data_IF_262181761054
#
_entry.id   IF_262181761054
#
_cell.length_a   1.000
_cell.length_b   1.000
_cell.length_c   1.000
_cell.angle_alpha   90.00
_cell.angle_beta   90.00
_cell.angle_gamma   90.00
#
_symmetry.space_group_name_H-M   'P 1'
#
loop_
_entity.id
_entity.type
_entity.pdbx_description
1 polymer ?
#
# COMPACT_ATOMS: atom_id res chain seq x y z
N UNK A 1 -6.57 38.18 2.15
CA UNK A 1 -5.36 37.22 2.67
C UNK A 1 -6.32 35.81 2.70
N UNK A 2 -5.50 34.85 1.73
CA UNK A 2 -5.68 33.23 1.73
C UNK A 2 -5.11 32.63 2.45
N UNK A 3 -5.31 31.91 3.58
CA UNK A 3 -5.05 31.30 4.18
C UNK A 3 -3.82 29.99 3.95
N UNK A 4 -2.99 30.08 3.22
CA UNK A 4 -1.82 29.11 2.98
C UNK A 4 -2.84 27.43 3.88
N UNK A 5 -3.45 26.68 3.18
CA UNK A 5 -3.69 25.18 3.76
C UNK A 5 -2.23 24.17 3.93
N UNK A 6 -1.77 23.78 5.11
CA UNK A 6 -0.71 23.64 5.47
C UNK A 6 -0.10 22.75 4.54
N UNK A 7 1.26 22.78 4.10
CA UNK A 7 1.64 21.80 3.02
C UNK A 7 1.99 20.48 4.24
N UNK A 8 0.85 18.88 3.81
CA UNK A 8 1.25 18.00 4.49
C UNK A 8 2.74 17.42 4.06
N UNK A 9 3.66 17.30 4.56
CA UNK A 9 4.84 17.03 4.89
C UNK A 9 4.76 15.40 3.98
N UNK A 10 4.83 15.58 2.20
CA UNK A 10 5.54 14.56 2.07
C UNK A 10 6.71 13.88 2.11
N UNK A 11 6.25 13.01 2.96
CA UNK A 11 7.82 11.58 3.07
C UNK A 11 8.01 10.91 1.44
N UNK A 12 8.95 10.73 0.68
CA UNK A 12 9.03 9.96 -0.03
C UNK A 12 8.33 8.96 -0.58
N UNK A 13 6.98 8.55 -0.70
CA UNK A 13 6.24 7.29 -0.98
C UNK A 13 6.07 7.52 -2.27
N UNK A 14 6.15 5.87 -2.83
CA UNK A 14 5.88 5.45 -4.22
C UNK A 14 4.88 5.66 -4.04
N UNK A 15 3.60 5.93 -3.48
CA UNK A 15 2.07 5.91 -3.31
C UNK A 15 1.60 6.84 -3.26
N UNK A 16 0.17 6.77 -4.20
CA UNK A 16 -0.60 8.05 -4.20
C UNK A 16 -1.60 8.29 -2.92
N UNK A 17 -1.61 9.43 -2.43
CA UNK A 17 -1.36 9.52 -1.22
C UNK A 17 -3.54 9.81 -1.10
N UNK A 18 -4.00 10.63 -2.54
CA UNK A 18 -5.24 10.44 -3.22
C UNK A 18 -5.75 9.18 -3.03
N UNK A 19 -5.32 8.76 -4.05
CA UNK A 19 -5.78 7.11 -4.05
C UNK A 19 -6.22 6.70 -2.78
N UNK A 20 -4.85 6.34 -2.03
CA UNK A 20 -4.67 6.08 -0.64
C UNK A 20 -6.16 6.30 0.15
N UNK A 21 -6.20 7.56 0.14
CA UNK A 21 -7.13 8.24 1.41
C UNK A 21 -8.87 7.78 0.40
N UNK A 22 -8.72 8.14 -0.31
CA UNK A 22 -9.85 7.04 -1.43
C UNK A 22 -10.31 5.56 -0.96
N UNK A 23 -9.73 4.86 -0.84
CA UNK A 23 -9.56 3.57 -0.22
C UNK A 23 -10.01 3.61 1.34
N UNK A 24 -8.90 4.19 2.08
CA UNK A 24 -9.82 3.99 3.83
C UNK A 24 -10.59 4.80 3.73
N UNK A 25 -11.07 5.46 3.14
CA UNK A 25 -12.98 6.03 2.74
C UNK A 25 -13.79 5.22 2.91
N UNK A 26 -12.97 4.61 1.66
CA UNK A 26 -14.32 3.28 1.46
C UNK A 26 -14.34 2.44 2.54
N UNK A 27 -13.13 1.80 2.91
CA UNK A 27 -12.97 0.64 4.08
C UNK A 27 -13.73 1.01 5.32
N UNK A 28 -13.43 2.27 5.38
CA UNK A 28 -14.37 3.26 7.38
C UNK A 28 -15.90 3.20 6.54
N UNK A 29 -16.09 3.85 5.29
CA UNK A 29 -17.43 3.57 5.68
C UNK A 29 -18.60 2.43 5.45
N UNK A 30 -17.84 1.25 4.68
CA UNK A 30 -18.64 -0.14 4.75
C UNK A 30 -18.50 -0.90 6.18
N UNK A 31 -16.93 -0.40 6.91
CA UNK A 31 -17.63 -1.07 8.54
C UNK A 31 -18.01 -0.09 9.51
N UNK A 32 -17.89 0.80 9.03
CA UNK A 32 -19.01 1.48 10.15
C UNK A 32 -20.39 1.75 10.00
N UNK A 33 -20.68 1.52 8.42
CA UNK A 33 -22.14 1.28 8.01
C UNK A 33 -22.79 0.29 8.43
N UNK A 34 -21.88 -0.88 8.36
CA UNK A 34 -22.11 -2.19 8.93
C UNK A 34 -22.18 -2.41 10.15
N UNK A 35 -21.48 -2.29 10.72
CA UNK A 35 -21.39 -2.69 12.16
C UNK A 35 -22.59 -2.62 13.17
N UNK A 36 -23.19 -1.40 12.95
CA UNK A 36 -24.46 -1.08 13.48
C UNK A 36 -25.51 -2.35 13.30
N UNK A 37 -26.11 -2.28 12.04
CA UNK A 37 -26.76 -3.16 11.81
C UNK A 37 -26.77 -4.92 12.38
N UNK A 38 -25.23 -5.19 12.19
CA UNK A 38 -24.88 -6.86 12.33
C UNK A 38 -25.49 -6.47 14.04
N UNK A 39 -25.10 -5.93 14.63
CA UNK A 39 -24.99 -5.71 16.25
C UNK A 39 -26.21 -5.96 16.35
N UNK A 40 -27.39 -4.92 15.92
CA UNK A 40 -28.77 -5.09 16.24
C UNK A 40 -29.17 -5.93 15.91
N UNK A 41 -29.28 -6.71 14.69
CA UNK A 41 -29.66 -8.04 14.34
C UNK A 41 -29.19 -9.43 15.14
N UNK A 42 -28.15 -9.14 15.28
CA UNK A 42 -27.73 -10.02 16.27
C UNK A 42 -28.14 -10.32 17.52
N UNK A 43 -28.28 -9.03 18.43
CA UNK A 43 -29.08 -9.07 19.45
C UNK A 43 -31.14 -9.43 18.97
N UNK A 44 -31.58 -9.18 18.18
CA UNK A 44 -32.53 -9.34 17.47
C UNK A 44 -32.73 -11.17 17.54
N UNK A 45 -31.97 -11.79 17.14
CA UNK A 45 -32.05 -13.33 16.60
C UNK A 45 -31.48 -13.65 18.56
N UNK A 46 -30.83 -13.12 18.73
CA UNK A 46 -30.11 -13.58 20.68
C UNK A 46 -31.62 -13.64 21.10
N UNK A 47 -32.39 -12.88 21.04
CA UNK A 47 -33.63 -12.75 21.77
C UNK A 47 -34.68 -13.14 21.65
N UNK A 48 -34.60 -13.51 19.89
CA UNK A 48 -35.81 -14.48 19.69
C UNK A 48 -35.34 -15.98 19.91
N UNK A 49 -34.24 -16.40 20.29
CA UNK A 49 -33.98 -17.64 20.20
C UNK A 49 -34.24 -17.91 21.80
N UNK A 50 -32.95 -17.05 22.82
CA UNK A 50 -33.68 -17.48 24.57
C UNK A 50 -34.79 -16.29 24.98
N UNK A 51 -35.17 -15.35 24.14
CA UNK A 51 -36.06 -15.05 25.05
C UNK A 51 -37.46 -15.56 24.87
N UNK A 52 -38.86 -15.24 25.65
CA UNK A 52 -39.96 -15.39 25.52
C UNK A 52 -40.62 -14.90 24.51
N UNK A 53 -40.50 -14.10 23.58
CA UNK A 53 -41.33 -12.92 23.22
C UNK A 53 -41.64 -14.02 21.51
N UNK A 54 -42.78 -13.99 21.51
CA UNK A 54 -43.17 -15.06 20.00
C UNK A 54 -43.16 -14.11 18.99
N UNK A 55 -43.33 -12.92 18.95
CA UNK A 55 -43.08 -12.14 18.06
C UNK A 55 -41.68 -12.10 16.76
N UNK A 56 -40.41 -12.09 18.31
CA UNK A 56 -38.88 -11.90 17.51
C UNK A 56 -39.00 -13.99 17.36
N UNK A 57 -39.28 -14.76 18.05
CA UNK A 57 -39.49 -16.25 17.29
C UNK A 57 -39.91 -16.17 16.16
N UNK A 58 -41.02 -15.80 15.97
CA UNK A 58 -41.63 -15.67 14.05
C UNK A 58 -40.86 -14.93 13.36
N UNK A 59 -40.29 -13.67 13.92
CA UNK A 59 -39.22 -12.99 13.04
C UNK A 59 -37.79 -13.80 12.66
N UNK A 60 -37.19 -14.29 13.34
CA UNK A 60 -36.05 -15.43 13.45
C UNK A 60 -36.03 -15.84 12.13
N UNK A 61 -36.15 -16.22 11.45
CA UNK A 61 -35.61 -16.43 9.94
C UNK A 61 -35.56 -14.94 8.74
N UNK A 62 -36.64 -14.17 8.92
CA UNK A 62 -36.11 -12.61 8.40
C UNK A 62 -35.23 -11.96 8.95
N UNK A 63 -34.93 -11.95 10.40
CA UNK A 63 -33.95 -11.39 11.00
C UNK A 63 -32.43 -11.67 10.42
N UNK A 64 -32.27 -13.11 10.20
CA UNK A 64 -31.11 -13.74 9.44
C UNK A 64 -31.11 -13.21 8.63
N UNK A 65 -32.11 -13.29 7.00
CA UNK A 65 -31.51 -13.37 6.14
C UNK A 65 -31.70 -11.67 5.58
N UNK A 66 -31.95 -10.78 6.74
CA UNK A 66 -31.53 -9.73 6.52
C UNK A 66 -30.06 -8.94 7.25
N UNK A 67 -29.83 -9.92 7.85
CA UNK A 67 -28.08 -10.03 8.19
C UNK A 67 -27.18 -10.14 7.23
N UNK A 68 -27.33 -10.88 6.52
CA UNK A 68 -26.46 -11.52 4.96
C UNK A 68 -25.76 -10.16 4.74
N UNK A 69 -26.81 -9.26 3.83
CA UNK A 69 -25.96 -8.14 3.48
C UNK A 69 -25.01 -7.15 3.86
N UNK A 70 -25.43 -6.90 5.16
CA UNK A 70 -24.49 -6.45 6.06
C UNK A 70 -23.17 -7.24 6.53
N UNK A 71 -23.23 -8.57 6.53
CA UNK A 71 -22.01 -9.50 6.81
C UNK A 71 -21.24 -9.26 5.34
N UNK A 72 -21.88 -9.63 4.51
CA UNK A 72 -20.98 -8.90 3.17
C UNK A 72 -20.65 -7.87 2.71
N UNK A 73 -21.51 -6.93 3.41
CA UNK A 73 -20.67 -5.48 3.45
C UNK A 73 -19.21 -5.45 4.18
N UNK A 74 -19.68 -5.68 5.56
CA UNK A 74 -18.37 -5.83 6.35
C UNK A 74 -16.68 -6.37 5.92
N UNK A 75 -17.59 -8.14 5.37
CA UNK A 75 -16.04 -8.74 5.13
C UNK A 75 -15.51 -7.80 3.68
N UNK A 76 -16.92 -7.30 3.13
CA UNK A 76 -15.75 -5.96 1.79
C UNK A 76 -14.96 -5.32 2.33
N UNK A 77 -15.40 -4.31 3.48
CA UNK A 77 -14.61 -3.88 4.25
C UNK A 77 -13.06 -4.35 4.74
N UNK A 78 -13.48 -5.65 5.25
CA UNK A 78 -12.17 -6.01 5.62
C UNK A 78 -11.18 -6.58 4.44
N UNK A 79 -11.75 -6.53 3.42
CA UNK A 79 -10.97 -6.74 2.08
C UNK A 79 -9.74 -5.81 1.77
N UNK A 80 -10.66 -4.51 1.61
CA UNK A 80 -10.13 -2.92 1.52
C UNK A 80 -8.74 -2.99 2.39
N UNK A 81 -9.12 -3.05 3.87
CA UNK A 81 -8.46 -3.05 4.34
C UNK A 81 -7.09 -4.35 4.56
N UNK A 82 -7.33 -5.23 3.88
CA UNK A 82 -6.30 -5.98 3.36
C UNK A 82 -5.28 -5.76 2.52
N UNK A 83 -6.15 -4.98 1.55
CA UNK A 83 -5.05 -4.40 0.53
C UNK A 83 -4.62 -3.53 0.70
N UNK A 84 -4.94 -2.37 0.93
CA UNK A 84 -4.21 -1.10 1.83
C UNK A 84 -2.93 -1.68 2.51
N UNK A 85 -3.05 -2.69 3.18
CA UNK A 85 -1.88 -3.43 4.41
C UNK A 85 -0.81 -4.13 3.64
N UNK A 86 -1.14 -4.51 1.84
CA UNK A 86 -0.49 -4.91 1.00
C UNK A 86 0.02 -3.61 0.33
N UNK A 87 -0.69 -2.54 -0.44
CA UNK A 87 0.53 -1.76 -0.56
C UNK A 87 1.16 -0.64 -0.02
N UNK A 88 0.97 -1.10 1.49
CA UNK A 88 1.42 -0.20 2.40
C UNK A 88 3.53 -1.42 2.13
N UNK A 89 3.16 -2.33 2.46
CA UNK A 89 4.09 -3.32 2.42
C UNK A 89 5.03 -3.16 1.20
N UNK A 90 4.47 -2.98 0.00
CA UNK A 90 5.40 -3.32 -1.10
C UNK A 90 6.03 -1.48 -1.07
N UNK A 91 5.56 -0.49 -0.63
CA UNK A 91 5.99 0.79 -0.62
C UNK A 91 6.86 1.05 0.29
N UNK A 92 7.08 -0.14 1.38
CA UNK A 92 8.39 -0.17 2.21
C UNK A 92 9.87 -0.68 1.28
N UNK A 93 9.14 -1.68 0.83
CA UNK A 93 10.41 -3.06 -0.19
C UNK A 93 10.93 -1.58 -1.00
N UNK A 94 9.89 -0.58 -1.34
CA UNK A 94 10.42 -0.39 -2.52
C UNK A 94 10.80 1.38 -2.20
N UNK A 95 10.59 1.64 -0.61
CA UNK A 95 11.42 2.75 0.04
C UNK A 95 12.52 1.94 0.30
N UNK A 96 13.19 0.60 0.11
CA UNK A 96 14.34 -0.04 0.91
C UNK A 96 15.30 -0.46 -0.11
N UNK A 97 15.09 -0.25 -1.13
CA UNK A 97 15.20 -0.60 -2.07
C UNK A 97 16.65 0.43 -2.97
N UNK A 98 17.81 0.05 -3.22
CA UNK A 98 19.00 1.09 -3.70
C UNK A 98 19.01 1.01 -5.16
N UNK A 99 18.62 0.05 -5.36
CA UNK A 99 19.25 0.25 -7.31
C UNK A 99 17.96 0.90 -8.18
N UNK A 100 17.05 1.04 -8.02
CA UNK A 100 16.09 1.68 -8.42
C UNK A 100 15.23 0.67 -9.67
N UNK A 101 15.61 -0.70 -9.20
CA UNK A 101 15.03 -1.56 -10.01
C UNK A 101 14.56 -2.89 -8.75
N UNK A 102 13.20 -3.18 -8.93
CA UNK A 102 13.15 -3.94 -7.98
C UNK A 102 12.64 -5.66 -8.66
N UNK A 103 13.38 -6.54 -8.40
CA UNK A 103 12.64 -7.63 -9.51
C UNK A 103 11.82 -8.55 -8.62
N UNK A 104 11.11 -9.29 -9.33
CA UNK A 104 9.82 -10.62 -8.67
C UNK A 104 10.79 -11.37 -7.77
N UNK A 105 11.82 -12.00 -8.36
CA UNK A 105 12.76 -12.88 -7.37
C UNK A 105 12.54 -12.18 -5.64
N UNK A 106 12.66 -10.83 -5.66
CA UNK A 106 13.32 -10.04 -4.49
C UNK A 106 12.02 -10.02 -3.88
N UNK A 107 11.26 -9.84 -4.66
CA UNK A 107 9.75 -9.52 -4.07
C UNK A 107 9.08 -10.58 -3.36
N UNK A 108 9.32 -11.61 -4.28
CA UNK A 108 9.07 -12.97 -3.88
C UNK A 108 9.85 -13.61 -2.59
N UNK A 109 11.27 -13.39 -1.94
CA UNK A 109 11.71 -13.41 -0.85
C UNK A 109 11.26 -12.90 -0.14
N UNK A 110 11.15 -11.39 0.17
CA UNK A 110 10.66 -10.69 0.46
C UNK A 110 9.27 -10.37 1.24
N UNK A 111 8.52 -11.05 0.60
CA UNK A 111 6.88 -10.89 0.71
C UNK A 111 6.84 -12.79 0.95
N UNK A 112 7.66 -13.69 1.01
CA UNK A 112 7.49 -14.93 1.57
C UNK A 112 5.99 -15.90 0.37
N UNK A 113 5.89 -15.14 -0.53
CA UNK A 113 4.64 -15.54 -1.72
C UNK A 113 5.26 -16.02 -3.36
N UNK A 114 4.76 -16.36 -3.98
CA UNK A 114 5.10 -17.05 -5.46
C UNK A 114 5.36 -15.99 -6.51
N UNK A 115 6.00 -15.32 -7.05
CA UNK A 115 6.24 -14.58 -8.00
C UNK A 115 4.66 -14.16 -8.81
N UNK A 116 4.18 -15.41 -9.34
CA UNK A 116 2.97 -14.77 -9.97
C UNK A 116 1.91 -14.77 -9.19
N UNK A 117 1.90 -14.72 -7.83
CA UNK A 117 0.51 -14.03 -7.27
C UNK A 117 1.05 -12.66 -6.86
N UNK A 118 2.43 -12.13 -6.87
CA UNK A 118 3.18 -10.98 -6.63
C UNK A 118 2.67 -9.94 -7.88
N UNK A 119 3.16 -10.52 -8.80
CA UNK A 119 2.75 -10.16 -9.92
C UNK A 119 1.29 -9.44 -10.81
N UNK A 120 0.09 -10.88 -10.08
CA UNK A 120 -0.93 -10.52 -10.23
C UNK A 120 -1.55 -9.09 -9.41
N UNK A 121 -1.07 -9.16 -8.11
CA UNK A 121 -1.04 -8.46 -7.32
C UNK A 121 -0.61 -7.08 -7.27
N UNK A 122 0.34 -6.49 -8.11
CA UNK A 122 1.01 -5.83 -8.06
C UNK A 122 -0.06 -5.22 -9.67
N UNK A 123 -0.17 -5.95 -10.93
CA UNK A 123 -1.33 -5.18 -11.48
C UNK A 123 -2.30 -5.09 -11.53
N UNK A 124 -3.32 -5.56 -10.61
CA UNK A 124 -4.19 -4.71 -9.91
C UNK A 124 -4.06 -3.34 -9.21
N UNK A 125 -2.69 -3.55 -8.77
CA UNK A 125 -2.64 -2.43 -8.02
C UNK A 125 -2.10 -1.28 -8.65
N UNK A 126 -1.40 -1.55 -10.01
CA UNK A 126 -1.16 -0.78 -10.85
C UNK A 126 -2.15 -0.21 -11.86
N UNK A 127 -3.49 -0.49 -12.02
CA UNK A 127 -4.05 -0.61 -12.90
C UNK A 127 -5.23 0.30 -11.89
N UNK A 128 -5.14 0.23 -10.78
CA UNK A 128 -6.00 1.18 -9.76
C UNK A 128 -5.24 2.38 -9.53
N UNK A 129 -4.07 2.44 -10.22
CA UNK A 129 -3.32 3.90 -10.14
C UNK A 129 -2.93 4.41 -8.37
N UNK A 130 -2.82 3.32 -7.69
CA UNK A 130 -1.96 3.47 -6.00
C UNK A 130 -0.97 3.33 -5.93
N UNK A 131 0.20 3.29 -7.39
CA UNK A 131 1.48 3.56 -7.12
C UNK A 131 1.74 4.63 -8.40
N UNK A 132 2.62 5.71 -7.64
CA UNK A 132 3.34 6.94 -8.39
C UNK A 132 4.67 7.05 -8.50
N UNK A 133 5.29 7.62 -9.36
CA UNK A 133 7.15 7.27 -9.52
C UNK A 133 7.27 5.93 -9.72
N UNK A 134 6.46 5.24 -10.11
CA UNK A 134 7.16 3.81 -10.58
C UNK A 134 6.50 3.05 -11.89
N UNK A 135 7.06 1.94 -12.43
CA UNK A 135 6.25 1.15 -13.69
C UNK A 135 6.74 0.45 -13.59
N UNK A 136 5.90 -1.10 -14.12
CA UNK A 136 5.54 -2.09 -14.44
C UNK A 136 6.15 -2.47 -15.74
N UNK A 137 7.17 -2.91 -15.29
CA UNK A 137 8.20 -3.46 -16.70
C UNK A 137 8.00 -5.37 -17.31
N UNK A 138 6.54 -5.37 -18.38
CA UNK A 138 6.46 -7.38 -18.15
C UNK A 138 7.44 -7.47 -19.65
N UNK A 139 8.46 -6.59 -20.16
CA UNK A 139 9.01 -6.89 -21.21
C UNK A 139 10.39 -7.78 -20.47
N UNK A 140 10.33 -9.40 -20.87
CA UNK A 140 11.53 -9.96 -20.18
C UNK A 140 11.40 -10.25 -18.77
N UNK A 141 12.24 -10.50 -17.73
CA UNK A 141 11.77 -10.76 -16.36
C UNK A 141 11.13 -9.66 -15.64
N UNK A 142 9.63 -9.96 -15.23
CA UNK A 142 8.74 -8.84 -14.96
C UNK A 142 9.57 -8.07 -13.73
N UNK A 143 9.70 -6.46 -13.48
CA UNK A 143 9.99 -5.76 -12.89
C UNK A 143 9.32 -4.55 -12.58
N UNK A 144 9.89 -4.00 -11.50
CA UNK A 144 9.24 -2.69 -10.86
C UNK A 144 10.51 -1.53 -11.36
N UNK A 145 10.23 -0.76 -11.78
CA UNK A 145 10.79 0.50 -12.06
C UNK A 145 10.94 1.70 -11.32
N UNK A 146 11.76 1.92 -10.15
CA UNK A 146 11.86 3.51 -9.47
C UNK A 146 12.05 4.69 -10.08
N UNK A 147 10.56 5.36 -10.80
CA UNK A 147 11.06 6.41 -11.40
C UNK A 147 11.28 7.42 -10.68
N UNK A 148 12.16 7.80 -9.67
CA UNK A 148 12.31 9.01 -8.49
C UNK A 148 11.80 10.30 -9.31
N UNK A 149 11.06 11.17 -8.49
CA UNK A 149 10.97 12.28 -9.31
C UNK A 149 11.43 13.59 -9.40
N UNK A 150 11.14 13.85 -10.92
CA UNK A 150 11.89 15.03 -11.09
C UNK A 150 11.60 16.54 -9.97
N UNK A 151 13.07 16.98 -9.60
CA UNK A 151 13.04 17.94 -8.24
C UNK A 151 12.09 17.41 -7.29
N UNK A 152 12.39 16.43 -6.93
CA UNK A 152 12.26 15.88 -5.08
C UNK A 152 13.33 15.52 -5.28
N UNK A 153 13.78 15.40 -3.44
CA UNK A 153 15.00 14.86 -2.82
C UNK A 153 15.09 13.42 -2.99
N UNK A 154 14.28 12.60 -4.43
CA UNK A 154 14.39 11.39 -4.43
C UNK A 154 15.03 10.99 -5.93
N UNK A 155 15.66 11.98 -6.23
CA UNK A 155 16.42 11.97 -7.23
C UNK A 155 17.58 10.81 -7.47
N UNK A 156 17.49 9.74 -8.12
CA UNK A 156 19.19 9.23 -7.76
C UNK A 156 20.00 10.20 -8.66
N UNK A 157 20.98 10.07 -7.84
CA UNK A 157 22.41 11.12 -8.41
C UNK A 157 23.56 9.76 -8.46
N UNK A 158 24.49 10.23 -9.92
CA UNK A 158 25.34 8.94 -9.82
C UNK A 158 26.47 9.66 -9.55
N UNK A 159 27.13 9.17 -8.02
CA UNK A 159 28.06 9.37 -7.08
C UNK A 159 29.32 8.92 -7.54
N UNK A 160 29.98 9.62 -8.04
CA UNK A 160 31.57 9.05 -8.61
C UNK A 160 32.27 8.85 -7.13
N UNK A 161 32.71 7.31 -6.66
CA UNK A 161 33.70 6.75 -6.29
C UNK A 161 35.08 7.28 -5.36
N UNK A 162 35.05 8.09 -4.60
CA UNK A 162 36.43 8.77 -4.62
C UNK A 162 37.92 7.83 -4.50
N UNK A 163 37.35 6.49 -3.99
CA UNK A 163 38.37 5.87 -3.83
C UNK A 163 38.60 4.45 -5.07
N UNK A 164 37.60 4.49 -5.96
CA UNK A 164 38.29 3.27 -7.38
C UNK A 164 37.13 3.76 -8.61
N UNK A 165 37.04 5.42 -8.31
CA UNK A 165 36.31 6.20 -9.61
C UNK A 165 35.12 5.30 -10.31
N UNK A 166 34.94 4.54 -9.99
CA UNK A 166 33.17 3.79 -9.93
C UNK A 166 32.15 4.34 -9.63
N UNK A 167 31.17 4.72 -10.67
CA UNK A 167 30.04 5.41 -10.93
C UNK A 167 28.91 4.75 -10.12
N UNK A 168 28.39 4.95 -8.79
CA UNK A 168 27.81 4.25 -8.37
C UNK A 168 26.23 5.08 -8.08
N UNK A 169 24.88 4.49 -8.68
CA UNK A 169 23.70 5.04 -8.35
C UNK A 169 23.08 5.08 -6.76
N UNK A 170 22.71 6.55 -6.37
CA UNK A 170 22.63 6.78 -4.85
C UNK A 170 21.24 7.65 -4.96
N UNK A 171 20.16 7.34 -4.01
CA UNK A 171 19.49 7.95 -3.91
C UNK A 171 20.08 9.22 -3.53
N UNK A 172 19.41 10.65 -3.45
CA UNK A 172 19.85 12.41 -3.36
C UNK A 172 19.90 12.47 -2.06
N UNK A 173 20.54 12.78 -1.04
CA UNK A 173 20.97 13.00 0.10
C UNK A 173 20.96 11.76 1.49
N UNK A 174 21.09 10.46 0.46
CA UNK A 174 21.76 9.06 1.53
C UNK A 174 23.10 9.01 1.16
N UNK A 175 23.34 7.90 2.24
CA UNK A 175 24.73 7.45 2.12
C UNK A 175 24.69 5.77 1.94
N UNK A 176 25.27 5.50 0.70
CA UNK A 176 25.51 3.84 0.62
C UNK A 176 26.94 3.33 0.15
N UNK A 177 27.05 2.17 -0.35
CA UNK A 177 28.54 1.53 -0.37
C UNK A 177 28.36 1.73 -1.75
N UNK A 178 29.85 1.69 -2.77
CA UNK A 178 30.08 1.75 -4.30
C UNK A 178 29.88 0.64 -4.39
N UNK A 179 29.22 0.34 -5.51
CA UNK A 179 28.73 -1.36 -6.21
C UNK A 179 30.18 -1.73 -6.63
N UNK A 180 31.19 -1.08 -6.92
CA UNK A 180 32.85 -1.71 -6.84
C UNK A 180 33.57 -2.21 -6.17
N UNK A 181 34.06 -0.97 -4.62
CA UNK A 181 34.72 -1.47 -4.25
C UNK A 181 34.25 -1.61 -2.81
N UNK A 182 33.17 -1.24 -2.56
CA UNK A 182 32.48 -1.46 -1.31
C UNK A 182 32.62 -0.28 -0.42
N UNK A 183 33.40 0.43 -0.93
CA UNK A 183 33.42 1.94 0.06
C UNK A 183 32.08 2.68 0.31
N UNK A 184 32.58 3.33 1.68
CA UNK A 184 31.74 4.06 2.14
C UNK A 184 31.15 5.55 0.71
N UNK A 185 30.12 5.59 0.48
CA UNK A 185 30.06 7.01 -0.74
C UNK A 185 28.84 7.61 -0.03
N UNK A 186 28.99 8.49 -0.39
CA UNK A 186 27.76 9.52 0.10
C UNK A 186 26.60 10.79 -0.74
N UNK A 187 25.70 10.51 -1.30
CA UNK A 187 25.21 11.69 -2.47
C UNK A 187 24.90 12.98 -1.56
N UNK A 188 25.78 13.60 -0.74
CA UNK A 188 25.82 15.04 -0.03
C UNK A 188 26.13 15.68 -1.43
N UNK A 189 25.33 16.63 -1.77
CA UNK A 189 24.76 17.84 -2.76
C UNK A 189 26.06 18.83 -2.74
N UNK A 190 27.07 18.96 -3.37
CA UNK A 190 28.13 19.50 -3.49
C UNK A 190 27.35 20.79 -4.19
N UNK A 191 27.02 21.69 -3.30
CA UNK A 191 25.98 22.98 -3.37
C UNK A 191 27.51 23.85 -4.19
N UNK A 192 27.43 24.39 -5.44
CA UNK A 192 28.27 25.54 -5.74
C UNK A 192 27.66 26.39 -6.22
#
# INVERSE_FOLDING_TARGET
MTKAKSKLVSSGTYVSNEVLKGLYFKERILIFLSVFPILFFLFGILQGIFGNNQVLRDGLVTSVIMEVPFVLMFLAGLRYGRRIGLVRRYNLIFMCDTDGVVTMDELSRQMGKPAEKILSQLEWLFQQGLFCDCTLQMGGEPCVILSGKSGSRSSFVNVICEKCNGTTKLRAGTSGKCDYCGSAISARRIDS
#
